data_IF_719450619184
#
_entry.id   IF_719450619184
#
_cell.length_a   1.000
_cell.length_b   1.000
_cell.length_c   1.000
_cell.angle_alpha   90.00
_cell.angle_beta   90.00
_cell.angle_gamma   90.00
#
_symmetry.space_group_name_H-M   'P 1'
#
loop_
_entity.id
_entity.type
_entity.pdbx_description
1 polymer ?
#
# COMPACT_ATOMS: atom_id res chain seq x y z
N UNK A 1 -45.55 -10.92 -23.32
CA UNK A 1 -44.51 -11.94 -23.82
C UNK A 1 -43.60 -11.63 -24.78
N UNK A 2 -42.14 -12.43 -24.99
CA UNK A 2 -40.71 -12.10 -25.52
C UNK A 2 -39.96 -10.98 -24.83
N UNK A 3 -39.37 -11.77 -24.01
CA UNK A 3 -37.72 -12.28 -24.08
C UNK A 3 -36.52 -11.60 -24.25
N UNK A 4 -35.44 -11.16 -22.75
CA UNK A 4 -34.91 -11.98 -22.38
C UNK A 4 -33.23 -11.52 -23.32
N UNK A 5 -32.72 -10.44 -22.41
CA UNK A 5 -31.41 -10.93 -22.61
C UNK A 5 -30.41 -11.30 -21.14
N UNK A 6 -30.42 -12.37 -20.86
CA UNK A 6 -29.34 -12.97 -19.95
C UNK A 6 -28.10 -13.17 -20.70
N UNK A 7 -26.90 -12.45 -20.25
CA UNK A 7 -25.41 -12.48 -20.51
C UNK A 7 -25.05 -11.60 -20.24
N UNK A 8 -24.10 -11.34 -19.00
CA UNK A 8 -23.28 -12.43 -18.73
C UNK A 8 -22.56 -13.19 -16.92
N UNK A 9 -22.66 -14.46 -16.75
CA UNK A 9 -22.40 -14.85 -15.47
C UNK A 9 -21.36 -14.52 -14.69
N UNK A 10 -21.49 -13.33 -13.81
CA UNK A 10 -20.85 -12.63 -13.07
C UNK A 10 -21.92 -12.35 -11.83
N UNK A 11 -21.54 -12.38 -10.75
CA UNK A 11 -22.86 -11.88 -9.59
C UNK A 11 -23.20 -10.60 -9.65
N UNK A 12 -24.06 -10.72 -10.03
CA UNK A 12 -25.25 -9.49 -10.67
C UNK A 12 -25.62 -8.31 -9.81
N UNK A 13 -24.68 -7.37 -9.85
CA UNK A 13 -24.93 -6.52 -9.28
C UNK A 13 -24.05 -4.92 -9.69
N UNK A 14 -25.04 -4.01 -9.62
CA UNK A 14 -24.17 -2.69 -9.91
C UNK A 14 -22.63 -2.13 -9.80
N UNK A 15 -22.27 -1.47 -9.96
CA UNK A 15 -20.89 -0.77 -9.85
C UNK A 15 -21.04 -0.23 -8.35
N UNK A 16 -22.22 0.27 -7.65
CA UNK A 16 -22.90 0.66 -6.74
C UNK A 16 -23.05 -0.34 -5.21
N UNK A 17 -23.32 -1.64 -5.75
CA UNK A 17 -23.80 -2.89 -5.04
C UNK A 17 -22.27 -3.27 -5.02
N UNK A 18 -21.51 -3.74 -5.84
CA UNK A 18 -19.75 -4.23 -5.79
C UNK A 18 -19.07 -3.28 -4.93
N UNK A 19 -19.13 -2.27 -4.99
CA UNK A 19 -18.54 -0.82 -3.92
C UNK A 19 -19.00 -1.21 -2.54
N UNK A 20 -20.23 -1.36 -2.57
CA UNK A 20 -20.91 -1.45 -0.92
C UNK A 20 -20.37 -2.90 -0.41
N UNK A 21 -20.09 -3.79 -1.07
CA UNK A 21 -19.66 -5.47 -0.64
C UNK A 21 -18.47 -5.03 -0.29
N UNK A 22 -17.38 -4.35 -1.33
CA UNK A 22 -15.99 -4.27 -1.25
C UNK A 22 -15.75 -3.75 0.16
N UNK A 23 -16.98 -2.54 0.86
CA UNK A 23 -16.35 -1.75 1.82
C UNK A 23 -16.87 -2.55 3.19
N UNK A 24 -17.90 -3.92 3.05
CA UNK A 24 -18.03 -4.82 4.28
C UNK A 24 -17.21 -5.80 4.12
N UNK A 25 -16.31 -6.04 2.97
CA UNK A 25 -15.41 -7.08 2.68
C UNK A 25 -14.25 -6.20 3.99
N UNK A 26 -13.74 -4.93 3.73
CA UNK A 26 -13.18 -4.29 4.46
C UNK A 26 -13.80 -4.40 6.34
N UNK A 27 -14.47 -3.81 5.98
CA UNK A 27 -14.69 -3.74 7.38
C UNK A 27 -14.31 -5.14 8.30
N UNK A 28 -15.06 -6.16 7.28
CA UNK A 28 -14.69 -7.09 8.03
C UNK A 28 -13.06 -7.80 8.23
N UNK A 29 -12.28 -7.33 7.61
CA UNK A 29 -10.91 -7.65 7.27
C UNK A 29 -11.16 -8.61 6.75
N UNK A 30 -11.36 -8.90 5.23
CA UNK A 30 -11.13 -9.44 4.04
C UNK A 30 -10.97 -8.67 2.99
N UNK A 31 -9.17 -8.05 3.44
CA UNK A 31 -9.07 -7.24 2.17
C UNK A 31 -8.51 -7.15 0.62
N UNK A 32 -7.97 -9.09 0.96
CA UNK A 32 -8.09 -9.43 -0.40
C UNK A 32 -9.04 -9.76 -1.30
N UNK A 33 -10.33 -9.94 -0.85
CA UNK A 33 -11.77 -10.34 -1.43
C UNK A 33 -12.12 -8.46 -1.81
N UNK A 34 -11.70 -8.34 -0.99
CA UNK A 34 -12.34 -6.39 -1.19
C UNK A 34 -11.18 -5.76 -2.58
N UNK A 35 -10.03 -6.49 -2.23
CA UNK A 35 -9.28 -5.83 -3.64
C UNK A 35 -9.39 -6.32 -4.80
N UNK A 36 -9.89 -7.70 -4.94
CA UNK A 36 -10.59 -7.80 -5.71
C UNK A 36 -11.66 -8.03 -6.72
N UNK A 37 -13.01 -7.09 -5.72
CA UNK A 37 -14.01 -6.63 -6.36
C UNK A 37 -13.75 -5.14 -6.73
N UNK A 38 -12.63 -4.52 -5.84
CA UNK A 38 -12.18 -3.21 -6.72
C UNK A 38 -11.71 -3.20 -7.45
N UNK A 39 -10.86 -3.89 -7.88
CA UNK A 39 -9.58 -3.83 -9.11
C UNK A 39 -10.83 -4.32 -10.40
N UNK A 40 -12.11 -5.00 -9.94
CA UNK A 40 -13.09 -5.00 -11.32
C UNK A 40 -13.73 -3.68 -11.86
N UNK A 41 -13.94 -2.95 -10.16
CA UNK A 41 -14.35 -1.30 -10.54
C UNK A 41 -13.66 -0.64 -10.82
N UNK A 42 -12.32 -0.79 -10.56
CA UNK A 42 -11.41 0.39 -11.46
C UNK A 42 -11.11 0.04 -12.88
N UNK A 43 -11.56 -1.36 -13.18
CA UNK A 43 -11.58 -1.94 -14.86
C UNK A 43 -12.95 -1.56 -15.17
N UNK A 44 -13.81 -1.01 -14.79
CA UNK A 44 -15.11 -0.80 -15.66
C UNK A 44 -15.23 0.59 -15.25
N UNK A 45 -14.44 1.69 -14.47
CA UNK A 45 -14.80 3.08 -13.84
C UNK A 45 -13.61 3.30 -13.86
N UNK A 46 -12.06 3.62 -14.41
CA UNK A 46 -10.83 3.96 -14.36
C UNK A 46 -10.52 5.34 -14.11
N UNK A 47 -11.26 6.58 -13.22
CA UNK A 47 -11.22 7.67 -12.90
C UNK A 47 -12.06 7.75 -12.15
N UNK A 48 -12.54 6.44 -11.42
CA UNK A 48 -12.98 6.49 -9.63
C UNK A 48 -12.32 6.87 -8.87
N UNK A 49 -12.07 7.72 -8.20
CA UNK A 49 -11.12 8.37 -7.08
C UNK A 49 -11.64 7.45 -5.65
N UNK A 50 -12.79 7.44 -5.63
CA UNK A 50 -13.20 6.90 -4.30
C UNK A 50 -13.11 5.15 -3.94
N UNK A 51 -12.89 4.68 -5.42
CA UNK A 51 -12.71 2.97 -5.88
C UNK A 51 -11.41 3.20 -5.80
N UNK A 52 -10.65 3.85 -6.30
CA UNK A 52 -9.12 3.59 -6.52
C UNK A 52 -8.49 4.00 -5.09
N UNK A 53 -8.71 4.82 -3.93
CA UNK A 53 -8.68 4.87 -2.40
C UNK A 53 -8.87 4.01 -1.48
N UNK A 54 -10.52 2.98 -1.65
CA UNK A 54 -10.77 2.16 -1.34
C UNK A 54 -9.79 0.67 -1.50
N UNK A 55 -9.31 0.71 -3.14
CA UNK A 55 -8.56 -0.43 -3.47
C UNK A 55 -7.21 0.10 -2.72
N UNK A 56 -6.23 1.34 -3.20
CA UNK A 56 -5.37 1.53 -2.20
C UNK A 56 -5.03 1.05 -1.05
N UNK A 57 -6.25 1.08 -0.06
CA UNK A 57 -6.11 0.78 1.26
C UNK A 57 -6.60 -0.89 1.59
N UNK A 58 -7.43 -1.13 0.52
CA UNK A 58 -7.64 -2.57 0.47
C UNK A 58 -6.31 -3.37 0.40
N UNK A 59 -5.77 -3.27 -0.74
CA UNK A 59 -3.95 -3.77 -1.03
C UNK A 59 -2.71 -3.33 0.18
N UNK A 60 -3.02 -2.44 0.81
CA UNK A 60 -2.67 -2.46 2.09
C UNK A 60 -2.71 -3.04 2.91
N UNK A 61 -3.80 -2.90 3.04
CA UNK A 61 -4.19 -4.20 4.62
C UNK A 61 -4.33 -5.61 3.83
N UNK A 62 -4.03 -5.92 2.98
CA UNK A 62 -4.04 -7.04 1.96
C UNK A 62 -2.28 -7.90 2.35
N UNK A 63 -1.60 -6.84 2.80
CA UNK A 63 0.09 -6.62 2.63
C UNK A 63 0.54 -6.54 1.09
N UNK A 64 -0.50 -6.29 0.68
CA UNK A 64 0.27 -6.21 -1.07
C UNK A 64 1.25 -5.01 -1.28
N UNK A 65 2.05 -4.39 -0.79
CA UNK A 65 2.53 -2.77 -0.44
C UNK A 65 3.23 -2.57 -1.99
N UNK A 66 3.30 -3.45 -2.95
CA UNK A 66 3.78 -2.87 -4.15
C UNK A 66 3.01 -2.31 -4.90
N UNK A 67 1.37 -3.00 -4.69
CA UNK A 67 0.58 -2.47 -5.26
C UNK A 67 -0.70 -1.16 -4.33
N UNK A 68 -0.38 -0.89 -3.21
CA UNK A 68 -0.44 -0.43 -2.37
C UNK A 68 0.10 1.41 -2.77
N UNK A 69 1.70 1.19 -3.44
CA UNK A 69 2.31 1.81 -3.58
C UNK A 69 2.23 2.68 -4.82
N UNK A 70 1.83 1.84 -5.74
CA UNK A 70 0.92 2.83 -7.31
C UNK A 70 -0.04 3.38 -6.67
N UNK A 71 -0.81 2.62 -5.89
CA UNK A 71 -2.65 2.93 -5.76
C UNK A 71 -2.34 4.18 -5.27
N UNK A 72 -1.81 4.26 -4.25
CA UNK A 72 -1.29 5.49 -3.36
C UNK A 72 -1.13 6.85 -4.13
N UNK A 73 -0.08 6.40 -5.22
CA UNK A 73 0.87 6.75 -6.49
C UNK A 73 0.19 7.74 -7.48
N UNK A 74 -1.01 6.97 -7.56
CA UNK A 74 -1.80 7.24 -8.91
C UNK A 74 -3.43 8.32 -7.62
N UNK A 75 -3.38 7.57 -6.71
CA UNK A 75 -4.07 8.93 -6.00
C UNK A 75 -3.36 10.56 -5.78
N UNK A 76 -2.39 10.48 -5.57
CA UNK A 76 -1.62 11.52 -5.58
C UNK A 76 -1.29 12.45 -7.02
N UNK A 77 -1.56 11.74 -8.03
CA UNK A 77 -1.64 12.35 -9.09
C UNK A 77 -2.78 12.84 -9.54
N UNK A 78 -3.42 13.01 -8.79
CA UNK A 78 -4.98 13.09 -9.52
C UNK A 78 -4.99 14.53 -8.36
N UNK A 79 -4.96 14.23 -6.77
CA UNK A 79 -4.70 15.14 -5.51
C UNK A 79 -3.68 14.56 -5.02
N UNK A 80 -2.44 16.01 -5.43
CA UNK A 80 -1.22 15.87 -4.49
C UNK A 80 -1.10 16.64 -3.36
N UNK A 81 -2.02 17.03 -2.78
CA UNK A 81 -2.76 17.49 -1.17
C UNK A 81 -3.76 16.93 -0.68
N UNK A 82 -3.34 15.80 -0.97
CA UNK A 82 -4.17 14.44 0.26
C UNK A 82 -3.09 13.97 0.90
N UNK A 83 -3.88 14.39 2.28
CA UNK A 83 -2.81 14.08 3.42
C UNK A 83 -2.86 12.46 3.48
N UNK A 84 -4.28 11.95 3.46
CA UNK A 84 -3.99 10.28 3.65
C UNK A 84 -3.45 9.97 2.40
N UNK A 85 -3.40 9.87 1.24
CA UNK A 85 -2.90 9.47 0.18
C UNK A 85 -1.37 9.39 0.33
N UNK A 86 -0.98 10.54 0.94
CA UNK A 86 0.67 10.70 1.32
C UNK A 86 0.91 10.06 2.81
N UNK A 87 -0.24 9.92 4.04
CA UNK A 87 -0.09 8.96 4.79
C UNK A 87 0.08 7.53 4.31
N UNK A 88 -1.19 6.83 3.38
CA UNK A 88 -0.74 5.82 2.90
C UNK A 88 0.50 4.93 2.01
N UNK A 89 0.45 5.97 0.91
CA UNK A 89 2.68 6.34 0.97
C UNK A 89 3.40 5.67 1.55
N UNK A 90 3.30 6.34 2.16
CA UNK A 90 4.51 6.34 3.34
C UNK A 90 4.58 5.59 4.37
N UNK A 91 3.48 5.18 4.59
CA UNK A 91 3.08 3.33 5.17
C UNK A 91 3.65 2.08 4.22
N UNK A 92 2.96 2.08 3.18
CA UNK A 92 3.75 1.43 2.67
C UNK A 92 4.76 1.10 1.81
N UNK A 93 5.86 2.41 1.84
CA UNK A 93 6.90 2.62 1.19
C UNK A 93 7.98 1.89 2.45
N UNK A 94 7.66 2.01 3.76
CA UNK A 94 7.79 1.58 4.83
C UNK A 94 7.64 0.50 4.52
N UNK A 95 6.86 -0.03 4.81
CA UNK A 95 6.63 -2.23 4.82
C UNK A 95 7.73 -2.46 3.77
N UNK A 96 7.98 -1.43 2.28
CA UNK A 96 8.54 -2.64 1.64
C UNK A 96 10.37 -2.04 1.78
N UNK A 97 10.76 -1.08 3.04
CA UNK A 97 12.00 -0.62 3.57
C UNK A 97 12.57 0.09 3.12
N UNK A 98 11.87 1.24 2.31
CA UNK A 98 12.29 2.01 1.12
C UNK A 98 11.98 3.85 2.45
N UNK A 99 12.77 3.16 3.02
CA UNK A 99 12.58 4.35 4.39
C UNK A 99 12.80 5.64 4.12
N UNK A 100 13.51 6.17 3.34
CA UNK A 100 13.73 7.96 2.81
C UNK A 100 12.96 8.46 2.28
N UNK A 101 11.80 7.32 1.46
CA UNK A 101 11.46 8.17 0.78
C UNK A 101 9.51 8.05 1.48
N UNK A 102 9.55 6.89 2.12
CA UNK A 102 8.67 6.78 3.73
C UNK A 102 8.71 8.09 4.52
N UNK A 103 10.41 8.48 4.72
CA UNK A 103 10.13 10.10 5.64
C UNK A 103 9.63 11.16 5.04
N UNK A 104 9.54 11.28 3.57
CA UNK A 104 9.22 12.28 3.28
C UNK A 104 7.73 12.01 2.75
N UNK A 105 7.32 11.26 2.67
CA UNK A 105 5.48 11.23 1.81
C UNK A 105 5.14 10.99 3.64
N UNK A 106 5.36 10.57 4.93
CA UNK A 106 5.18 10.69 6.05
C UNK A 106 4.81 12.26 6.49
N UNK A 107 6.66 13.00 6.50
CA UNK A 107 6.56 14.11 6.42
C UNK A 107 5.44 15.10 5.92
N UNK A 108 5.22 15.18 4.48
CA UNK A 108 3.79 15.57 3.97
C UNK A 108 2.69 15.64 4.62
N UNK A 109 2.45 14.67 4.98
CA UNK A 109 0.83 13.94 5.32
C UNK A 109 0.99 14.87 6.87
N UNK A 110 2.16 14.78 8.22
CA UNK A 110 2.19 15.72 9.18
C UNK A 110 1.99 16.58 8.98
N UNK A 111 3.10 17.35 7.82
CA UNK A 111 2.75 18.58 7.83
C UNK A 111 1.36 19.32 7.76
N UNK A 112 0.67 18.49 6.75
CA UNK A 112 -0.75 19.27 6.26
C UNK A 112 -1.91 18.84 7.38
N UNK A 113 -1.51 17.64 7.93
CA UNK A 113 -2.01 17.71 9.71
C UNK A 113 -1.45 17.05 10.40
N UNK A 114 -0.96 18.14 11.61
CA UNK A 114 -0.23 17.75 12.74
C UNK A 114 -1.03 17.36 13.80
N UNK A 115 -2.49 17.52 13.69
CA UNK A 115 -3.37 17.26 14.62
C UNK A 115 -3.23 15.88 14.51
N UNK A 116 -3.36 15.14 13.44
CA UNK A 116 -3.49 13.31 13.55
C UNK A 116 -2.47 13.02 13.79
N UNK A 117 -2.27 12.21 15.20
CA UNK A 117 -0.97 11.81 16.05
C UNK A 117 -0.39 10.72 15.48
N UNK A 118 -1.60 9.81 14.42
CA UNK A 118 -0.73 8.92 13.76
C UNK A 118 -0.19 9.28 12.33
N UNK A 119 0.53 10.11 12.00
CA UNK A 119 0.80 10.71 11.50
C UNK A 119 2.54 10.84 12.27
N UNK A 120 2.55 11.84 12.58
CA UNK A 120 3.54 12.06 13.69
C UNK A 120 4.35 10.90 14.04
N UNK A 121 3.49 10.03 14.65
CA UNK A 121 4.00 8.94 15.52
C UNK A 121 4.72 7.51 14.15
N UNK A 122 4.05 7.66 12.94
CA UNK A 122 4.65 7.17 12.02
C UNK A 122 5.76 7.87 11.31
N UNK A 123 6.06 9.31 11.08
CA UNK A 123 7.05 9.70 10.76
C UNK A 123 8.31 9.83 12.34
N UNK A 124 8.29 9.59 13.37
CA UNK A 124 8.93 9.36 14.19
C UNK A 124 9.90 8.00 14.48
N UNK A 125 9.36 7.16 13.91
CA UNK A 125 9.58 5.51 14.08
C UNK A 125 10.05 5.42 12.56
N UNK A 126 9.66 5.93 11.69
CA UNK A 126 10.63 6.07 10.31
C UNK A 126 12.00 6.95 10.49
N UNK A 127 11.83 7.69 11.16
CA UNK A 127 12.86 8.56 10.76
C UNK A 127 14.36 7.69 12.75
N UNK A 128 13.65 6.90 13.23
CA UNK A 128 14.30 6.20 14.39
C UNK A 128 15.02 5.31 13.53
N UNK A 129 14.52 4.72 13.00
CA UNK A 129 14.90 3.20 12.00
C UNK A 129 15.84 4.17 11.24
N UNK A 130 15.87 5.35 10.14
CA UNK A 130 17.19 5.90 9.32
C UNK A 130 18.15 5.90 10.33
N UNK A 131 18.03 6.43 11.57
CA UNK A 131 19.15 6.97 12.39
C UNK A 131 20.09 5.31 12.95
N UNK A 132 19.01 4.61 13.03
CA UNK A 132 20.03 3.53 13.74
C UNK A 132 20.60 2.86 12.60
N UNK A 133 20.06 2.53 11.33
CA UNK A 133 20.88 1.75 9.95
C UNK A 133 21.87 2.86 10.16
N UNK A 134 22.05 4.32 9.99
CA UNK A 134 22.82 5.20 9.61
C UNK A 134 23.92 5.19 10.90
N UNK A 135 23.98 5.32 12.37
CA UNK A 135 24.54 5.12 13.15
C UNK A 135 25.53 3.41 13.03
N UNK A 136 24.93 2.52 12.94
CA UNK A 136 25.88 1.19 12.30
C UNK A 136 26.55 0.79 10.76
N UNK A 137 25.99 2.35 10.05
CA UNK A 137 26.58 2.07 8.55
C UNK A 137 26.10 0.76 7.91
N UNK A 138 24.66 0.74 7.93
CA UNK A 138 23.61 0.16 7.53
C UNK A 138 23.09 0.88 6.16
N UNK A 139 22.86 0.01 4.86
CA UNK A 139 22.10 0.58 3.87
C UNK A 139 20.78 1.01 4.30
N UNK A 140 20.41 1.98 3.65
CA UNK A 140 19.27 3.29 5.00
C UNK A 140 17.87 2.69 3.64
N UNK A 141 17.86 2.17 2.69
CA UNK A 141 16.89 1.47 2.46
C UNK A 141 17.04 -0.29 1.84
N UNK A 142 16.00 -0.91 1.87
CA UNK A 142 16.28 -2.48 1.48
C UNK A 142 16.31 -3.11 2.25
N UNK A 143 16.26 -4.61 2.57
CA UNK A 143 16.87 -5.83 3.22
C UNK A 143 17.88 -5.78 3.78
N UNK A 144 18.27 -5.98 4.92
CA UNK A 144 19.89 -6.05 5.76
C UNK A 144 19.82 -7.47 4.66
N UNK A 145 20.79 -7.10 3.57
CA UNK A 145 21.95 -8.48 3.15
C UNK A 145 22.86 -9.14 4.57
N UNK A 146 22.36 -10.22 4.60
CA UNK A 146 23.09 -11.03 5.49
C UNK A 146 24.15 -11.66 4.67
N UNK A 147 25.75 -11.42 4.19
CA UNK A 147 26.69 -11.54 3.84
C UNK A 147 26.20 -13.54 3.57
N UNK A 148 26.47 -13.94 1.98
CA UNK A 148 26.37 -15.67 2.12
C UNK A 148 27.40 -16.17 3.08
N UNK A 149 27.30 -16.52 3.77
CA UNK A 149 28.19 -17.70 5.04
C UNK A 149 29.39 -18.33 3.42
N UNK A 150 30.59 -17.83 3.24
CA UNK A 150 31.40 -18.82 2.36
C UNK A 150 31.81 -19.49 3.36
N UNK A 151 31.35 -20.58 3.69
CA UNK A 151 32.00 -21.83 3.71
C UNK A 151 33.32 -22.34 3.40
N UNK A 152 34.64 -21.57 4.15
CA UNK A 152 35.47 -21.88 4.07
C UNK A 152 35.76 -23.55 4.30
N UNK A 153 35.73 -24.30 3.12
CA UNK A 153 37.02 -25.56 2.97
C UNK A 153 37.55 -25.93 3.01
N UNK A 154 38.44 -26.02 4.66
CA UNK A 154 39.99 -25.83 5.05
C UNK A 154 40.66 -27.09 3.72
N UNK A 155 41.21 -26.38 3.11
CA UNK A 155 42.58 -27.05 2.08
C UNK A 155 43.30 -27.96 3.00
N UNK A 156 42.91 -29.18 3.15
CA UNK A 156 43.65 -30.48 3.36
C UNK A 156 44.65 -30.45 3.04
N UNK A 157 45.86 -29.85 3.83
CA UNK A 157 47.44 -30.09 3.10
C UNK A 157 47.50 -31.50 3.15
N UNK A 158 48.00 -32.03 2.26
CA UNK A 158 49.19 -33.48 1.81
C UNK A 158 50.45 -33.59 2.65
#
# INVERSE_FOLDING_TARGET
MSTSESSLGGPSGSSYEWYQRSQELLASGNSDAAAQLLERLLDAEPGSRSVLEAYARAVFDARRYADAVSAFGALLEIAPDDDYAHFGLGMSLWRQQEFVLARDHLSMAFVMRPDRTEYGKALSQVKATLRARAADQLPLNGPLSVPPIIDVYEVDES
#
